data_IF_929928531627
#
_entry.id   IF_929928531627
#
_cell.length_a   1.000
_cell.length_b   1.000
_cell.length_c   1.000
_cell.angle_alpha   90.00
_cell.angle_beta   90.00
_cell.angle_gamma   90.00
#
_symmetry.space_group_name_H-M   'P 1'
#
loop_
_entity.id
_entity.type
_entity.pdbx_description
1 polymer ?
#
# COMPACT_ATOMS: atom_id res chain seq x y z
N UNK A 1 -15.83 -15.70 10.39
CA UNK A 1 -16.54 -15.19 8.72
C UNK A 1 -15.75 -15.27 7.43
N UNK A 2 -16.00 -16.45 6.44
CA UNK A 2 -15.02 -16.28 5.46
C UNK A 2 -15.14 -15.17 4.69
N UNK A 3 -14.19 -14.37 4.08
CA UNK A 3 -14.18 -12.82 3.84
C UNK A 3 -14.36 -12.84 2.44
N UNK A 4 -14.76 -12.31 1.81
CA UNK A 4 -14.95 -12.75 0.39
C UNK A 4 -13.89 -12.17 -0.14
N UNK A 5 -12.92 -12.44 -1.00
CA UNK A 5 -11.56 -11.91 -1.40
C UNK A 5 -11.39 -11.18 -2.97
N UNK A 6 -11.41 -10.25 -3.44
CA UNK A 6 -11.03 -9.59 -4.35
C UNK A 6 -9.96 -10.21 -5.22
N UNK A 7 -10.15 -10.85 -6.54
CA UNK A 7 -8.73 -10.95 -6.66
C UNK A 7 -8.90 -11.02 -8.86
N UNK A 8 -7.78 -9.74 -8.58
CA UNK A 8 -7.42 -8.86 -9.82
C UNK A 8 -6.29 -9.77 -10.77
N UNK A 9 -6.43 -10.07 -12.00
CA UNK A 9 -5.52 -10.68 -12.44
C UNK A 9 -4.32 -9.78 -13.16
N UNK A 10 -3.26 -10.41 -13.00
CA UNK A 10 -1.94 -9.21 -13.04
C UNK A 10 -1.93 -8.33 -14.41
N UNK A 11 -2.80 -8.65 -15.57
CA UNK A 11 -2.63 -7.72 -16.34
C UNK A 11 -3.94 -6.69 -16.68
N UNK A 12 -4.55 -6.67 -15.47
CA UNK A 12 -5.69 -5.57 -15.38
C UNK A 12 -5.18 -4.10 -15.02
N UNK A 13 -5.35 -3.23 -16.00
CA UNK A 13 -4.79 -1.89 -16.52
C UNK A 13 -5.15 -1.58 -15.13
N UNK A 14 -4.72 0.17 -15.03
CA UNK A 14 -4.92 0.81 -14.05
C UNK A 14 -6.36 1.60 -14.24
N UNK A 15 -6.59 1.96 -15.63
CA UNK A 15 -7.82 2.45 -15.75
C UNK A 15 -8.88 1.03 -15.99
N UNK A 16 -8.59 0.25 -15.70
CA UNK A 16 -9.64 -1.45 -15.35
C UNK A 16 -9.82 -1.13 -14.34
N UNK A 17 -8.97 -0.93 -13.13
CA UNK A 17 -8.90 -1.12 -12.02
C UNK A 17 -10.20 0.17 -11.60
N UNK A 18 -9.92 1.28 -11.73
CA UNK A 18 -10.42 2.15 -11.64
C UNK A 18 -12.28 2.39 -12.28
N UNK A 19 -12.71 1.55 -13.16
CA UNK A 19 -13.99 1.96 -14.33
C UNK A 19 -14.54 0.40 -13.31
N UNK A 20 -14.00 -0.49 -12.33
CA UNK A 20 -14.31 -1.69 -12.03
C UNK A 20 -15.27 -1.38 -10.92
N UNK A 21 -16.75 -1.93 -10.90
CA UNK A 21 -17.74 -1.93 -10.16
C UNK A 21 -17.23 -2.63 -9.16
N UNK A 22 -16.66 -3.68 -9.24
CA UNK A 22 -16.74 -5.50 -8.12
C UNK A 22 -14.96 -4.57 -7.64
N UNK A 23 -14.19 -3.65 -8.00
CA UNK A 23 -13.26 -2.95 -7.07
C UNK A 23 -13.82 -1.89 -5.84
N UNK A 24 -15.18 -1.04 -6.89
CA UNK A 24 -15.41 0.02 -6.14
C UNK A 24 -16.43 -0.48 -5.10
N UNK A 25 -17.19 -1.65 -4.96
CA UNK A 25 -18.17 -2.42 -3.89
C UNK A 25 -16.85 -3.34 -2.91
N UNK A 26 -16.21 -4.17 -3.33
CA UNK A 26 -14.82 -4.76 -2.61
C UNK A 26 -13.98 -3.93 -1.74
N UNK A 27 -13.17 -2.53 -2.85
CA UNK A 27 -12.07 -2.25 -1.78
C UNK A 27 -11.71 -0.83 -2.44
N UNK A 28 -12.25 -0.05 -2.55
CA UNK A 28 -12.24 0.90 -3.29
C UNK A 28 -11.00 2.09 -2.88
N UNK A 29 -10.35 1.89 -2.26
CA UNK A 29 -9.17 2.44 -2.13
C UNK A 29 -8.29 2.19 -3.15
N UNK A 30 -8.59 1.16 -3.97
CA UNK A 30 -7.57 0.32 -5.14
C UNK A 30 -7.97 1.17 -6.39
N UNK A 31 -9.20 1.66 -6.29
CA UNK A 31 -9.34 2.48 -7.44
C UNK A 31 -9.10 3.85 -6.96
N UNK A 32 -9.30 4.26 -5.78
CA UNK A 32 -8.85 5.84 -5.83
C UNK A 32 -6.99 6.15 -5.74
N UNK A 33 -6.20 4.84 -5.71
CA UNK A 33 -4.77 4.72 -5.69
C UNK A 33 -4.87 4.57 -7.24
N UNK A 34 -5.52 3.92 -7.71
CA UNK A 34 -5.13 4.02 -9.24
C UNK A 34 -5.28 5.34 -10.13
N UNK A 35 -6.23 5.92 -9.44
CA UNK A 35 -6.21 7.11 -10.43
C UNK A 35 -5.05 8.03 -10.36
N UNK A 36 -4.36 8.00 -8.71
CA UNK A 36 -3.30 9.07 -8.70
C UNK A 36 -2.05 8.55 -9.17
N UNK A 37 -1.88 6.98 -10.21
CA UNK A 37 -0.21 6.88 -10.70
C UNK A 37 -0.40 7.81 -11.84
N UNK A 38 0.43 8.42 -12.20
CA UNK A 38 0.58 8.83 -13.34
C UNK A 38 -0.42 10.01 -14.35
N UNK A 39 -0.03 9.46 -15.82
CA UNK A 39 -1.03 10.20 -16.72
C UNK A 39 -1.89 9.26 -17.05
N UNK A 40 -3.17 9.28 -17.68
CA UNK A 40 -4.25 8.55 -18.75
C UNK A 40 -3.73 7.75 -19.67
N UNK A 41 -2.66 8.21 -20.25
CA UNK A 41 -1.87 7.12 -21.30
C UNK A 41 -1.23 6.04 -20.72
N UNK A 42 -0.56 6.13 -19.58
CA UNK A 42 0.14 5.35 -18.15
C UNK A 42 -0.96 4.59 -17.86
N UNK A 43 -2.05 5.29 -17.37
CA UNK A 43 -3.09 4.38 -16.34
C UNK A 43 -4.01 2.73 -17.68
N UNK A 44 -4.00 3.30 -18.83
CA UNK A 44 -4.13 2.95 -19.79
C UNK A 44 -3.92 1.59 -20.46
N UNK A 45 -2.39 1.73 -19.89
CA UNK A 45 -1.44 0.47 -20.51
C UNK A 45 -0.74 -0.34 -19.18
N UNK A 46 -0.81 0.78 -18.54
CA UNK A 46 0.16 0.00 -17.05
C UNK A 46 -0.56 -1.04 -16.45
N UNK A 47 -0.51 -1.90 -16.12
CA UNK A 47 -1.00 -2.90 -15.18
C UNK A 47 -0.90 -2.99 -13.86
N UNK A 48 -1.55 -3.12 -12.38
CA UNK A 48 -1.05 -3.72 -10.92
C UNK A 48 -0.34 -4.63 -11.80
N UNK A 49 -0.35 -5.61 -12.00
CA UNK A 49 1.12 -6.72 -12.05
C UNK A 49 2.47 -6.19 -12.34
N UNK A 50 2.28 -5.03 -13.58
CA UNK A 50 3.57 -4.60 -13.85
C UNK A 50 4.21 -3.84 -13.18
N UNK A 51 2.62 -2.52 -12.35
CA UNK A 51 3.72 -1.70 -11.52
C UNK A 51 4.63 -2.44 -10.28
N UNK A 52 3.65 -2.99 -9.38
CA UNK A 52 4.34 -4.11 -8.33
C UNK A 52 5.51 -5.54 -8.71
N UNK A 53 5.14 -5.63 -10.01
CA UNK A 53 6.49 -6.50 -10.56
C UNK A 53 8.31 -5.40 -10.44
N UNK A 54 7.68 -4.13 -10.94
CA UNK A 54 8.89 -3.60 -10.68
C UNK A 54 9.58 -3.25 -9.86
N UNK A 55 8.60 -3.06 -8.59
CA UNK A 55 8.90 -2.77 -7.38
C UNK A 55 10.02 -1.41 -6.98
N UNK A 56 9.33 -0.35 -7.82
CA UNK A 56 9.97 1.08 -7.57
C UNK A 56 9.61 1.36 -6.20
N UNK A 57 10.84 2.11 -5.29
CA UNK A 57 10.23 2.46 -4.34
C UNK A 57 9.53 3.42 -3.79
N UNK A 58 9.31 4.46 -5.31
CA UNK A 58 8.23 5.05 -4.91
C UNK A 58 6.92 4.56 -5.43
N UNK A 59 6.85 3.86 -6.12
CA UNK A 59 5.56 3.17 -6.89
C UNK A 59 4.01 3.14 -5.57
N UNK A 60 3.16 3.54 -5.75
CA UNK A 60 1.68 3.33 -5.06
C UNK A 60 1.13 2.65 -4.53
N UNK A 61 1.31 1.31 -5.27
CA UNK A 61 0.66 -0.12 -4.84
C UNK A 61 1.86 -0.97 -3.91
N UNK A 62 2.36 -1.29 -3.88
CA UNK A 62 3.70 -1.83 -2.87
C UNK A 62 3.28 -1.71 -1.19
N UNK A 63 3.54 -0.31 -0.62
CA UNK A 63 2.85 0.18 0.56
C UNK A 63 1.44 -0.60 0.87
N UNK A 64 0.69 0.23 -0.15
CA UNK A 64 -0.92 -0.20 -0.26
C UNK A 64 -1.02 -1.45 -0.12
N UNK A 65 -0.68 -2.77 -0.46
CA UNK A 65 -1.21 -3.81 -0.85
C UNK A 65 -0.39 -4.80 0.34
N UNK A 66 0.52 -4.41 1.36
CA UNK A 66 1.07 -4.64 2.07
C UNK A 66 0.26 -4.08 3.55
N UNK A 67 -0.46 -3.25 3.26
CA UNK A 67 -1.23 -2.53 4.63
C UNK A 67 -2.85 -3.51 4.66
N UNK A 68 -3.28 -3.53 3.19
CA UNK A 68 -4.38 -4.35 2.84
C UNK A 68 -3.93 -5.51 3.27
N UNK A 69 -2.60 -6.17 3.43
CA UNK A 69 -2.42 -7.83 3.76
C UNK A 69 -3.41 -8.50 2.39
N UNK A 70 -2.80 -7.97 0.88
CA UNK A 70 -2.68 -8.65 -0.08
C UNK A 70 -1.84 -10.06 0.04
N UNK A 71 -1.93 -10.94 -1.25
CA UNK A 71 -0.96 -12.06 -1.51
C UNK A 71 -0.78 -12.22 -3.22
N UNK A 72 -0.12 -12.58 -3.62
CA UNK A 72 0.39 -13.05 -5.15
C UNK A 72 0.48 -14.33 -5.07
N UNK A 73 -0.32 -14.26 -7.02
CA UNK A 73 -0.46 -16.00 -7.02
C UNK A 73 0.80 -15.68 -8.03
N UNK A 74 2.06 -16.71 -8.40
CA UNK A 74 2.87 -16.46 -9.14
C UNK A 74 2.89 -18.11 -9.50
N UNK A 75 2.93 -18.55 -11.07
CA UNK A 75 3.16 -19.43 -11.75
C UNK A 75 4.51 -20.15 -12.27
N UNK A 76 4.94 -21.03 -12.32
CA UNK A 76 6.18 -21.25 -13.01
C UNK A 76 5.54 -22.79 -13.84
N UNK A 77 6.85 -22.63 -14.25
CA UNK A 77 6.66 -24.31 -15.04
C UNK A 77 6.43 -25.62 -14.24
N UNK A 78 6.99 -25.40 -12.92
CA UNK A 78 6.86 -26.56 -11.99
C UNK A 78 5.70 -26.54 -10.64
N UNK A 79 4.69 -25.71 -11.26
CA UNK A 79 3.60 -25.53 -10.27
C UNK A 79 3.14 -23.86 -9.94
N UNK A 80 2.61 -23.95 -9.09
CA UNK A 80 1.93 -22.38 -8.73
C UNK A 80 2.57 -22.49 -6.72
N UNK A 81 2.34 -20.86 -6.66
CA UNK A 81 2.76 -20.75 -5.11
C UNK A 81 2.09 -19.29 -5.10
N UNK A 82 1.53 -19.08 -3.52
CA UNK A 82 1.13 -17.95 -3.18
C UNK A 82 2.08 -17.10 -2.21
N UNK A 83 2.23 -15.83 -2.33
CA UNK A 83 3.35 -15.23 -1.55
C UNK A 83 2.36 -13.82 -0.80
N UNK A 84 2.26 -13.54 0.52
CA UNK A 84 1.87 -12.55 1.06
C UNK A 84 2.66 -11.19 0.25
N UNK A 85 2.23 -10.39 0.47
CA UNK A 85 2.82 -9.00 0.14
C UNK A 85 4.38 -8.29 0.75
N UNK A 86 4.10 -8.62 1.59
CA UNK A 86 5.18 -8.43 2.61
C UNK A 86 6.72 -9.69 1.95
N UNK A 87 5.94 -10.58 1.97
CA UNK A 87 7.05 -11.88 1.39
C UNK A 87 7.43 -11.41 -0.43
N UNK A 88 7.02 -11.00 -1.03
CA UNK A 88 6.52 -10.34 -2.79
C UNK A 88 8.07 -9.43 -2.66
N UNK A 89 7.58 -8.57 -2.07
CA UNK A 89 8.69 -6.92 -2.43
C UNK A 89 10.30 -7.51 -1.00
N UNK A 90 10.90 -7.54 -2.41
CA UNK A 90 12.51 -8.15 -1.69
C UNK A 90 13.69 -7.25 -1.62
N UNK A 91 13.41 -6.69 -2.75
CA UNK A 91 14.94 -5.01 -2.71
C UNK A 91 14.11 -4.15 -3.87
N UNK A 92 14.92 -3.22 -4.03
CA UNK A 92 14.56 -1.88 -4.53
C UNK A 92 15.08 -2.88 -6.50
N UNK A 93 13.51 -2.56 -6.98
CA UNK A 93 13.53 -3.20 -8.86
C UNK A 93 13.43 -4.95 -8.22
N UNK A 94 13.44 -5.77 -6.72
CA UNK A 94 13.43 -6.84 -6.96
C UNK A 94 12.17 -7.46 -6.25
N UNK A 95 11.61 -8.58 -6.90
CA UNK A 95 10.45 -9.00 -6.17
C UNK A 95 10.69 -10.73 -6.03
N UNK A 96 9.94 -11.66 -5.53
CA UNK A 96 9.59 -12.81 -4.93
C UNK A 96 9.71 -13.80 -6.90
N UNK A 97 9.35 -13.17 -7.76
CA UNK A 97 9.38 -13.37 -9.17
C UNK A 97 10.46 -14.06 -9.94
N UNK A 98 10.88 -15.26 -10.31
CA UNK A 98 12.04 -15.98 -10.22
C UNK A 98 12.11 -15.73 -12.10
N UNK A 99 13.43 -16.26 -12.15
CA UNK A 99 13.38 -16.38 -13.77
C UNK A 99 12.51 -17.59 -14.15
N UNK A 100 11.56 -17.30 -15.75
CA UNK A 100 10.76 -18.00 -15.75
C UNK A 100 9.29 -18.06 -14.84
N UNK A 101 9.57 -17.19 -14.17
CA UNK A 101 7.66 -17.15 -13.35
C UNK A 101 7.03 -16.24 -14.03
N UNK A 102 5.77 -16.15 -14.00
CA UNK A 102 4.58 -15.28 -13.81
C UNK A 102 3.83 -14.56 -12.49
N UNK A 103 4.07 -13.78 -12.57
CA UNK A 103 2.98 -12.81 -11.76
C UNK A 103 1.40 -13.36 -12.43
N UNK A 104 0.55 -14.11 -11.43
CA UNK A 104 -0.65 -13.94 -12.48
C UNK A 104 -2.02 -13.58 -11.88
N UNK A 105 -2.12 -13.55 -10.76
CA UNK A 105 -3.13 -12.51 -9.64
C UNK A 105 -3.02 -12.24 -8.64
N UNK A 106 -3.51 -10.77 -7.56
CA UNK A 106 -3.34 -10.62 -6.83
C UNK A 106 -4.38 -10.49 -5.98
N UNK A 107 -4.69 -11.15 -5.07
CA UNK A 107 -5.63 -11.15 -3.94
C UNK A 107 -5.70 -10.41 -2.87
N UNK A 108 -7.10 -10.05 -2.62
CA UNK A 108 -6.76 -8.64 -1.71
C UNK A 108 -7.98 -9.04 -0.71
N UNK A 109 -7.98 -8.69 0.33
CA UNK A 109 -9.15 -9.50 1.63
C UNK A 109 -10.38 -8.17 1.32
N UNK A 110 -11.25 -8.51 1.20
CA UNK A 110 -12.32 -7.67 0.94
C UNK A 110 -12.61 -6.71 2.14
N UNK A 111 -13.19 -5.13 1.55
CA UNK A 111 -13.61 -4.81 2.68
C UNK A 111 -15.61 -5.01 3.54
N UNK A 112 -15.03 -4.90 4.31
CA UNK A 112 -16.49 -5.85 5.28
C UNK A 112 -16.58 -4.29 6.24
N UNK A 113 -17.91 -4.77 7.19
CA UNK A 113 -18.14 -3.67 7.83
C UNK A 113 -17.41 -3.37 9.35
N UNK A 114 -16.80 -2.63 9.49
CA UNK A 114 -15.53 -2.21 10.58
C UNK A 114 -14.49 -1.79 9.76
N UNK A 115 -14.36 -1.98 8.31
CA UNK A 115 -13.58 -1.95 7.62
C UNK A 115 -12.68 -0.13 6.94
N UNK A 116 -11.83 0.15 7.16
CA UNK A 116 -11.32 2.05 6.78
C UNK A 116 -10.65 1.25 6.09
N UNK A 117 -9.85 2.17 5.12
CA UNK A 117 -8.64 2.08 4.32
C UNK A 117 -8.13 3.49 4.11
N UNK A 118 -7.34 3.81 4.40
CA UNK A 118 -6.54 4.79 4.21
C UNK A 118 -5.07 5.12 3.57
N UNK A 119 -4.75 6.24 2.58
CA UNK A 119 -3.90 6.83 1.63
C UNK A 119 -3.23 7.84 2.15
N UNK A 120 -1.87 8.35 2.25
CA UNK A 120 -1.46 9.37 1.98
C UNK A 120 0.21 9.74 1.62
N UNK A 121 0.12 10.54 0.89
CA UNK A 121 1.87 11.09 1.22
C UNK A 121 1.83 12.00 -0.18
N UNK A 122 3.34 12.42 0.30
CA UNK A 122 4.01 13.69 -0.71
C UNK A 122 4.52 13.69 -2.16
N UNK A 123 4.05 14.08 -2.95
CA UNK A 123 4.48 13.54 -4.50
C UNK A 123 5.25 14.97 -5.31
N UNK A 124 5.93 14.67 -6.05
CA UNK A 124 6.46 15.56 -7.00
C UNK A 124 5.62 15.75 -8.07
N UNK A 125 5.19 17.27 -8.02
CA UNK A 125 3.70 17.62 -9.22
C UNK A 125 3.25 16.67 -8.86
N UNK A 126 2.05 17.11 -9.32
CA UNK A 126 0.84 16.79 -10.13
C UNK A 126 0.68 15.28 -9.81
N UNK A 127 1.23 14.35 -10.87
CA UNK A 127 1.30 13.18 -11.21
C UNK A 127 2.67 12.27 -10.99
N UNK A 128 3.25 13.09 -10.02
CA UNK A 128 4.70 12.74 -9.34
C UNK A 128 4.69 11.53 -8.88
N UNK A 129 5.67 10.76 -9.07
CA UNK A 129 6.24 9.88 -7.77
C UNK A 129 6.30 10.41 -6.03
N UNK A 130 6.02 9.54 -5.45
CA UNK A 130 6.28 9.52 -4.01
C UNK A 130 7.22 9.99 -3.39
N UNK A 131 7.46 11.32 -2.61
CA UNK A 131 8.86 11.03 -1.96
C UNK A 131 8.43 10.68 -0.42
N UNK A 132 7.64 10.25 0.32
CA UNK A 132 7.03 9.57 0.98
C UNK A 132 5.46 8.94 1.10
N UNK A 133 5.09 8.07 1.36
CA UNK A 133 3.83 7.80 1.51
C UNK A 133 3.53 6.92 2.46
N UNK A 134 2.20 6.44 3.12
CA UNK A 134 2.10 5.33 4.24
C UNK A 134 0.42 5.03 3.79
N UNK A 135 0.36 4.09 3.50
CA UNK A 135 -1.08 3.02 4.07
C UNK A 135 -1.47 2.59 5.35
N UNK A 136 -2.64 2.72 5.12
CA UNK A 136 -3.17 1.94 6.66
C UNK A 136 -4.75 1.11 6.45
N UNK A 137 -4.94 0.15 6.84
CA UNK A 137 -5.94 -0.52 6.78
C UNK A 137 -6.63 -0.82 8.16
N UNK A 138 -7.70 -1.15 8.70
CA UNK A 138 -8.21 -1.26 9.67
C UNK A 138 -9.30 -1.99 9.63
N UNK A 139 -9.58 -3.14 10.23
CA UNK A 139 -10.80 -4.45 10.32
C UNK A 139 -10.72 -4.96 11.64
N UNK A 140 -12.41 -4.49 11.96
CA UNK A 140 -12.26 -5.02 13.30
C UNK A 140 -11.35 -4.31 14.47
N UNK A 141 -10.60 -3.23 14.48
CA UNK A 141 -9.68 -2.43 15.39
C UNK A 141 -8.53 -3.24 15.22
N UNK A 142 -8.06 -3.95 14.29
CA UNK A 142 -6.68 -4.55 13.79
C UNK A 142 -6.23 -3.32 13.35
N UNK A 143 -5.23 -3.29 13.26
CA UNK A 143 -4.36 -1.99 12.20
C UNK A 143 -3.21 -2.78 11.28
N UNK A 144 -3.07 -2.38 10.40
CA UNK A 144 -2.08 -2.78 9.32
C UNK A 144 -1.94 -1.30 8.21
N UNK A 145 -0.37 -1.06 8.89
CA UNK A 145 0.48 0.66 8.44
C UNK A 145 1.39 0.14 7.88
N UNK A 146 1.39 0.19 6.42
CA UNK A 146 2.86 0.04 5.48
C UNK A 146 3.45 1.57 5.23
N UNK A 147 4.53 1.80 5.11
CA UNK A 147 5.23 3.22 4.56
C UNK A 147 6.23 2.96 3.35
N UNK A 148 5.77 3.83 2.61
CA UNK A 148 6.59 3.50 1.42
C UNK A 148 7.71 4.66 0.98
N UNK A 149 8.66 4.37 0.13
CA UNK A 149 9.90 5.61 -0.34
C UNK A 149 10.84 5.82 0.79
N UNK A 150 10.79 5.00 1.96
CA UNK A 150 11.72 5.07 2.83
C UNK A 150 12.59 4.03 3.46
N UNK A 151 12.28 2.65 2.65
CA UNK A 151 12.94 2.07 2.52
C UNK A 151 12.98 0.89 1.16
N UNK A 152 13.91 0.04 0.53
CA UNK A 152 14.09 -0.68 -0.32
C UNK A 152 12.54 -1.62 -0.54
N UNK A 153 11.82 -1.98 0.66
CA UNK A 153 10.77 -2.08 0.35
C UNK A 153 9.53 -1.83 1.29
N UNK A 154 8.21 -1.80 0.85
CA UNK A 154 7.22 -1.55 1.78
C UNK A 154 7.34 -1.85 3.23
N UNK A 155 7.91 -0.77 4.28
CA UNK A 155 7.88 -1.25 5.84
C UNK A 155 6.63 -1.14 6.50
N UNK A 156 6.13 -2.55 7.05
CA UNK A 156 5.67 -2.29 8.59
C UNK A 156 6.01 -1.24 9.77
N UNK A 157 4.92 -0.20 10.33
CA UNK A 157 4.80 0.35 10.76
C UNK A 157 4.04 -0.53 12.39
N UNK A 158 4.58 -1.68 12.64
CA UNK A 158 4.32 -2.38 13.61
C UNK A 158 3.90 -2.17 14.91
N UNK A 159 5.11 -1.37 15.42
CA UNK A 159 4.83 -0.40 16.89
C UNK A 159 3.68 0.79 16.63
N UNK A 160 3.44 1.57 15.36
CA UNK A 160 2.44 2.07 15.60
C UNK A 160 1.30 1.49 15.68
N UNK A 161 0.70 -0.09 14.72
CA UNK A 161 -0.11 -0.82 14.84
C UNK A 161 -0.78 -0.94 16.24
N UNK A 162 0.53 -1.58 17.47
CA UNK A 162 0.65 -1.94 18.47
C UNK A 162 -0.23 -0.57 19.56
N UNK A 163 0.28 0.18 19.23
CA UNK A 163 -0.37 1.41 19.80
C UNK A 163 -1.52 2.33 19.72
N UNK A 164 -2.26 1.46 18.28
CA UNK A 164 -3.41 2.26 18.05
C UNK A 164 -4.12 0.91 18.76
N UNK A 165 -3.57 -0.14 18.79
CA UNK A 165 -4.95 -1.82 19.00
C UNK A 165 -5.19 -1.41 20.47
N UNK A 166 -6.80 -1.17 20.40
CA UNK A 166 -7.57 -0.98 21.25
C UNK A 166 -8.26 0.40 21.83
N UNK A 167 -7.09 1.11 21.03
CA UNK A 167 -7.01 2.19 21.59
C UNK A 167 -8.46 3.34 20.69
N UNK A 168 -9.14 4.41 21.67
CA UNK A 168 -10.40 5.59 20.84
C UNK A 168 -9.51 6.29 19.86
N UNK A 169 -9.74 6.05 18.67
CA UNK A 169 -8.72 7.11 17.33
C UNK A 169 -9.29 8.37 17.26
N UNK A 170 -8.94 9.54 17.82
CA UNK A 170 -8.82 10.66 17.82
C UNK A 170 -7.42 11.20 16.85
N UNK A 171 -7.10 12.56 16.78
CA UNK A 171 -5.72 12.78 15.69
C UNK A 171 -4.95 13.07 17.17
N UNK A 172 -4.98 12.99 18.90
CA UNK A 172 -4.24 13.41 19.22
C UNK A 172 -3.38 11.95 20.04
N UNK A 173 -4.53 10.39 19.84
CA UNK A 173 -3.85 9.48 20.01
C UNK A 173 -3.47 8.71 19.05
N UNK A 174 -3.81 9.40 17.67
CA UNK A 174 -3.21 9.30 15.92
C UNK A 174 -1.63 9.71 16.29
N UNK A 175 -1.18 10.78 16.62
CA UNK A 175 0.03 11.85 16.69
C UNK A 175 0.83 10.91 17.76
N UNK A 176 0.13 10.85 19.02
CA UNK A 176 0.88 9.98 19.66
C UNK A 176 1.54 8.64 19.71
N UNK A 177 0.61 7.94 18.88
CA UNK A 177 1.32 6.59 18.35
C UNK A 177 2.51 6.72 17.39
N UNK A 178 2.38 7.66 16.81
CA UNK A 178 3.38 7.83 15.26
C UNK A 178 4.60 8.77 16.04
N UNK A 179 4.67 9.44 17.31
CA UNK A 179 5.73 9.93 17.00
C UNK A 179 6.89 8.98 17.46
N UNK A 180 7.99 9.50 17.09
CA UNK A 180 9.67 8.62 17.26
C UNK A 180 9.40 8.10 16.10
N UNK A 181 8.47 7.60 15.03
CA UNK A 181 8.48 6.39 13.86
C UNK A 181 9.82 6.56 13.15
N UNK A 182 9.78 8.30 12.74
CA UNK A 182 10.41 8.66 11.79
C UNK A 182 12.29 8.28 12.85
N UNK A 183 12.62 8.11 13.43
CA UNK A 183 13.70 7.96 14.28
C UNK A 183 14.03 6.37 13.86
N UNK A 184 12.86 5.79 13.66
CA UNK A 184 13.11 4.34 12.97
C UNK A 184 13.43 3.73 12.01
N UNK A 185 13.59 4.84 11.11
CA UNK A 185 13.68 4.46 9.52
C UNK A 185 15.20 4.96 9.32
N UNK A 186 15.49 4.61 8.08
CA UNK A 186 16.68 5.06 7.31
C UNK A 186 16.29 5.06 5.71
N UNK A 187 15.46 6.41 5.40
CA UNK A 187 15.47 6.62 4.34
C UNK A 187 16.65 6.86 3.17
N UNK A 188 16.55 6.92 2.14
CA UNK A 188 17.69 7.19 1.51
C UNK A 188 17.93 8.85 0.69
N UNK A 189 18.70 9.70 1.07
CA UNK A 189 18.84 10.98 0.94
C UNK A 189 19.43 11.14 -0.95
N UNK A 190 18.40 11.90 -1.79
CA UNK A 190 18.75 12.07 -3.24
C UNK A 190 18.11 13.67 -3.35
N UNK A 191 18.39 13.68 -4.67
CA UNK A 191 17.92 15.18 -5.47
C UNK A 191 16.51 15.69 -4.72
N UNK A 192 15.77 14.93 -4.70
CA UNK A 192 14.35 15.35 -4.05
C UNK A 192 13.90 15.47 -2.95
N UNK A 193 14.60 14.52 -1.73
CA UNK A 193 14.32 14.98 -0.23
C UNK A 193 15.48 14.67 0.04
N UNK A 194 16.06 15.28 1.58
CA UNK A 194 16.74 14.62 2.25
C UNK A 194 16.42 13.59 3.23
N UNK A 195 17.62 12.45 3.60
CA UNK A 195 16.44 11.59 4.90
C UNK A 195 15.71 11.90 5.90
N UNK A 196 16.26 12.97 6.64
CA UNK A 196 15.29 13.59 7.67
C UNK A 196 14.35 14.32 7.66
N UNK A 197 13.66 14.47 5.87
CA UNK A 197 12.98 15.24 5.47
C UNK A 197 11.47 13.98 4.98
N UNK A 198 12.44 13.03 4.58
CA UNK A 198 11.53 11.54 4.09
C UNK A 198 10.81 11.27 5.31
N UNK A 199 11.61 11.37 6.98
CA UNK A 199 11.48 10.79 8.52
C UNK A 199 10.23 11.58 8.61
N UNK A 200 9.97 12.75 8.78
CA UNK A 200 8.94 13.84 8.58
C UNK A 200 7.89 13.48 7.68
N UNK A 201 7.85 13.73 6.45
CA UNK A 201 6.79 13.06 5.86
C UNK A 201 6.19 11.61 5.96
N UNK A 202 7.08 11.18 6.88
CA UNK A 202 6.33 9.46 6.72
C UNK A 202 5.58 9.28 8.04
N UNK A 203 5.73 10.01 8.99
CA UNK A 203 4.81 10.76 10.44
C UNK A 203 3.76 11.18 10.52
N UNK A 204 4.39 12.02 9.20
CA UNK A 204 2.83 13.39 8.40
C UNK A 204 1.75 12.31 7.61
N UNK A 205 2.77 11.59 6.65
CA UNK A 205 1.60 10.97 6.17
C UNK A 205 1.10 9.67 6.75
N UNK A 206 1.45 8.93 8.07
CA UNK A 206 1.20 7.83 8.39
C UNK A 206 -0.17 8.39 9.71
N UNK A 207 0.16 9.51 10.09
CA UNK A 207 -1.08 9.99 10.95
C UNK A 207 -2.54 10.34 9.77
N UNK A 208 -2.13 10.95 8.24
CA UNK A 208 -3.05 11.37 7.53
C UNK A 208 -4.13 9.72 7.09
N UNK A 209 -3.25 8.70 7.05
CA UNK A 209 -3.61 7.74 6.25
C UNK A 209 -4.44 6.97 7.54
N UNK A 210 -3.96 6.80 8.43
CA UNK A 210 -4.60 6.60 9.70
C UNK A 210 -5.89 7.07 10.22
N UNK A 211 -5.76 8.50 10.61
CA UNK A 211 -7.40 9.20 10.63
C UNK A 211 -8.46 8.90 9.77
N UNK A 212 -7.72 8.39 8.49
CA UNK A 212 -9.08 8.41 6.58
C UNK A 212 -9.04 6.80 6.83
N UNK A 213 -8.37 6.02 7.50
CA UNK A 213 -9.13 4.72 7.70
C UNK A 213 -9.92 4.83 8.75
N UNK A 214 -9.70 5.28 9.85
CA UNK A 214 -10.50 5.34 10.66
C UNK A 214 -11.93 5.82 11.04
N UNK A 215 -12.02 7.04 9.72
CA UNK A 215 -12.90 7.65 9.73
C UNK A 215 -14.05 6.44 8.46
N UNK A 216 -13.52 6.40 7.76
CA UNK A 216 -14.18 4.94 7.26
C UNK A 216 -14.38 3.80 7.53
N UNK A 217 -13.84 3.37 8.66
CA UNK A 217 -14.19 2.37 9.27
C UNK A 217 -15.90 2.56 10.17
N UNK A 218 -15.66 4.01 10.35
CA UNK A 218 -16.84 4.21 11.59
C UNK A 218 -18.12 4.27 10.68
N UNK A 219 -18.02 4.55 9.18
CA UNK A 219 -19.36 4.68 8.18
C UNK A 219 -19.81 3.37 7.78
#
# INVERSE_FOLDING_TARGET
MSGTTLEIGAMATLAAIMRSSEVDVSRPILAATAATVADVQVRNRGTLGGNICVNDPTNHFPPLLVALGASMTIRSATGERVVTAEEFFVGVFETAVGEGDLLTSISVPAAGKGTGDGMSGVTLGAHGTYVANAAASVVDRTWRIALGCVDAVPLRATAVESALEGTDIDEAAVRSAVEGLGDTLDPPADVHASAEYRRSLAETSTVRAVLQAAEKARG
#
